data_IF_867367657582
#
_entry.id   IF_867367657582
#
_cell.length_a   1.000
_cell.length_b   1.000
_cell.length_c   1.000
_cell.angle_alpha   90.00
_cell.angle_beta   90.00
_cell.angle_gamma   90.00
#
_symmetry.space_group_name_H-M   'P 1'
#
loop_
_entity.id
_entity.type
_entity.pdbx_description
1 polymer ?
#
# COMPACT_ATOMS: atom_id res chain seq x y z
N UNK A 1 9.53 -0.78 0.99
CA UNK A 1 8.59 -0.39 2.63
C UNK A 1 7.33 -1.57 2.35
N UNK A 2 7.37 -2.18 3.52
CA UNK A 2 6.08 -2.85 4.00
C UNK A 2 5.25 -2.61 5.29
N UNK A 3 4.54 -1.43 4.94
CA UNK A 3 4.06 -0.25 6.21
C UNK A 3 2.51 -1.14 6.46
N UNK A 4 2.70 -0.96 7.93
CA UNK A 4 1.70 -1.86 8.44
C UNK A 4 0.93 -0.70 9.48
N UNK A 5 -0.28 -0.67 9.47
CA UNK A 5 -0.98 -0.39 10.89
C UNK A 5 -1.56 -1.45 11.46
N UNK A 6 -0.86 -2.20 12.99
CA UNK A 6 -1.44 -2.72 13.40
C UNK A 6 -2.70 -3.24 14.35
N UNK A 7 -3.38 -1.52 14.30
CA UNK A 7 -5.12 -1.31 14.92
C UNK A 7 -5.37 -1.38 13.64
N UNK A 8 -5.12 -2.05 12.37
CA UNK A 8 -6.76 -1.55 11.53
C UNK A 8 -7.45 -3.16 12.23
N UNK A 9 -8.62 -3.48 11.94
CA UNK A 9 -9.30 -4.17 12.09
C UNK A 9 -9.24 -5.54 12.06
N UNK A 10 -8.58 -5.82 10.51
CA UNK A 10 -8.58 -7.29 9.72
C UNK A 10 -6.91 -7.27 9.96
N UNK A 11 -6.10 -7.00 10.55
CA UNK A 11 -4.77 -6.78 10.79
C UNK A 11 -4.23 -7.89 11.52
N UNK A 12 -3.91 -9.02 11.17
CA UNK A 12 -3.59 -9.97 12.76
C UNK A 12 -2.05 -10.03 12.58
N UNK A 13 -1.39 -10.42 13.53
CA UNK A 13 0.35 -11.16 13.55
C UNK A 13 0.91 -12.19 12.74
N UNK A 14 -0.73 -12.86 12.58
CA UNK A 14 -0.48 -14.28 11.61
C UNK A 14 -0.30 -13.51 10.26
N UNK A 15 -1.77 -13.05 9.66
CA UNK A 15 -1.51 -12.33 8.35
C UNK A 15 -0.10 -11.54 7.45
N UNK A 16 -0.05 -10.68 8.94
CA UNK A 16 0.98 -9.77 8.51
C UNK A 16 2.40 -10.60 8.23
N UNK A 17 2.67 -11.54 8.83
CA UNK A 17 4.18 -12.47 8.71
C UNK A 17 4.06 -13.24 7.54
N UNK A 18 2.94 -13.69 7.39
CA UNK A 18 2.47 -14.36 6.02
C UNK A 18 2.59 -13.52 4.47
N UNK A 19 2.53 -12.30 4.77
CA UNK A 19 2.61 -11.10 3.76
C UNK A 19 4.07 -10.71 3.61
N UNK A 20 4.61 -10.67 4.81
CA UNK A 20 6.06 -10.05 4.66
C UNK A 20 6.34 -11.19 3.80
N UNK A 21 6.61 -12.40 4.33
CA UNK A 21 7.00 -13.64 3.73
C UNK A 21 7.15 -13.50 2.32
N UNK A 22 5.90 -13.56 1.88
CA UNK A 22 5.17 -13.80 0.30
C UNK A 22 5.79 -12.33 -0.04
N UNK A 23 6.06 -10.94 0.30
CA UNK A 23 7.03 -10.02 -0.47
C UNK A 23 8.24 -10.26 -0.59
N UNK A 24 8.80 -10.41 0.70
CA UNK A 24 10.96 -11.44 1.12
C UNK A 24 10.53 -12.16 0.12
N UNK A 25 9.81 -12.65 -1.01
CA UNK A 25 10.18 -13.97 -1.45
C UNK A 25 11.38 -13.62 -2.90
N UNK A 26 10.63 -12.17 -3.03
CA UNK A 26 11.42 -11.86 -4.71
C UNK A 26 11.72 -10.56 -4.51
N UNK A 27 11.62 -9.70 -3.09
CA UNK A 27 11.91 -8.44 -2.97
C UNK A 27 12.88 -7.97 -1.85
N UNK A 28 13.57 -6.90 -1.40
CA UNK A 28 13.82 -6.55 -0.37
C UNK A 28 13.28 -5.66 0.84
N UNK A 29 12.41 -6.41 1.66
CA UNK A 29 11.50 -5.93 2.40
C UNK A 29 12.30 -5.69 3.71
N UNK A 30 11.52 -3.92 3.54
CA UNK A 30 11.39 -3.37 5.43
C UNK A 30 10.40 -3.37 5.84
N UNK A 31 9.88 -3.79 7.28
CA UNK A 31 8.93 -3.59 7.65
C UNK A 31 9.01 -1.64 8.16
N UNK A 32 7.72 -1.31 8.63
CA UNK A 32 7.66 -0.04 9.58
C UNK A 32 5.83 -0.60 9.93
N UNK A 33 6.20 -0.47 11.46
CA UNK A 33 4.31 -0.52 11.92
C UNK A 33 4.30 1.45 12.41
N UNK A 34 2.87 1.82 11.98
CA UNK A 34 2.21 3.00 12.88
C UNK A 34 2.12 2.49 13.76
N UNK A 35 2.25 3.68 14.99
CA UNK A 35 2.01 3.64 16.27
C UNK A 35 1.35 4.37 16.52
N UNK A 36 0.61 5.58 16.36
CA UNK A 36 0.08 6.82 16.30
C UNK A 36 -0.89 6.55 14.92
N UNK A 37 -1.73 7.64 14.90
CA UNK A 37 -2.37 8.47 13.56
C UNK A 37 -1.63 9.09 13.25
N UNK A 38 -1.53 9.45 11.93
CA UNK A 38 -0.55 10.37 10.82
C UNK A 38 0.65 9.67 11.07
N UNK A 39 0.86 8.70 11.65
CA UNK A 39 2.25 7.89 11.56
C UNK A 39 2.94 7.64 10.02
N UNK A 40 1.87 7.45 9.57
CA UNK A 40 1.99 6.91 8.06
C UNK A 40 2.55 7.40 6.67
N UNK A 41 2.40 9.02 6.87
CA UNK A 41 2.64 9.82 6.62
C UNK A 41 4.23 10.16 6.71
N UNK A 42 4.90 10.03 7.74
CA UNK A 42 6.14 10.33 8.09
C UNK A 42 6.96 9.08 7.81
N UNK A 43 6.44 7.74 8.25
CA UNK A 43 6.83 6.79 6.95
C UNK A 43 6.75 6.74 6.26
N UNK A 44 6.04 6.94 5.31
CA UNK A 44 5.89 7.17 3.80
C UNK A 44 6.68 8.27 3.23
N UNK A 45 7.19 9.26 3.79
CA UNK A 45 7.98 10.23 3.49
C UNK A 45 9.73 9.64 3.84
N UNK A 46 9.90 9.12 4.92
CA UNK A 46 11.09 8.51 4.74
C UNK A 46 11.24 7.69 3.96
N UNK A 47 10.46 6.68 3.29
CA UNK A 47 10.68 5.84 2.14
C UNK A 47 11.20 6.62 1.14
N UNK A 48 10.48 7.79 0.83
CA UNK A 48 11.30 8.39 -0.38
C UNK A 48 12.55 9.19 -0.22
N UNK A 49 13.00 9.28 1.70
CA UNK A 49 14.37 9.46 1.60
C UNK A 49 15.12 8.60 1.51
N UNK A 50 14.74 7.21 1.57
CA UNK A 50 15.31 6.32 1.71
C UNK A 50 15.14 5.28 0.13
N UNK A 51 14.83 5.95 -0.84
CA UNK A 51 14.86 5.78 -2.34
C UNK A 51 14.11 4.44 -2.80
N UNK A 52 13.35 3.91 -1.73
CA UNK A 52 12.50 3.24 -1.93
C UNK A 52 11.51 2.85 -3.29
N UNK A 53 11.04 1.68 -4.53
CA UNK A 53 10.78 1.83 -5.19
C UNK A 53 9.37 1.82 -4.97
N UNK A 54 8.64 1.17 -4.19
CA UNK A 54 7.58 1.16 -3.41
C UNK A 54 7.07 0.69 -2.02
N UNK A 55 5.87 1.44 -1.56
CA UNK A 55 4.98 1.83 0.01
C UNK A 55 4.39 0.48 -0.35
N UNK A 56 4.15 -0.90 0.26
CA UNK A 56 3.19 -1.45 -0.01
C UNK A 56 2.59 -1.17 1.41
N UNK A 57 0.68 -0.78 1.53
CA UNK A 57 0.11 -0.32 2.73
C UNK A 57 -0.57 -1.71 3.53
N UNK A 58 -0.61 -2.60 4.06
CA UNK A 58 -1.37 -3.43 5.14
C UNK A 58 -2.34 -2.30 5.72
N UNK A 59 -3.75 -1.92 5.59
CA UNK A 59 -4.22 -1.04 6.88
C UNK A 59 -5.56 -0.37 5.93
N UNK A 60 -6.38 0.17 6.79
CA UNK A 60 -7.63 0.89 6.16
C UNK A 60 -7.51 2.12 5.19
N UNK A 61 -8.35 2.50 4.86
CA UNK A 61 -8.37 4.31 4.02
C UNK A 61 -7.79 4.88 4.75
N UNK A 62 -7.59 5.25 5.48
CA UNK A 62 -7.22 6.07 6.45
C UNK A 62 -5.72 5.55 6.48
N UNK A 63 -5.28 4.71 6.73
CA UNK A 63 -3.53 4.58 6.57
C UNK A 63 -3.08 4.38 5.22
N UNK A 64 -3.76 4.08 4.21
CA UNK A 64 -3.64 4.49 2.75
C UNK A 64 -3.56 6.04 2.40
N UNK A 65 -4.39 6.65 3.18
CA UNK A 65 -4.68 7.94 2.80
C UNK A 65 -3.22 9.09 3.21
N UNK A 66 -2.88 8.54 4.47
CA UNK A 66 -1.66 8.88 5.00
C UNK A 66 -0.26 8.67 4.09
N UNK A 67 -0.32 7.53 3.62
CA UNK A 67 0.69 6.89 3.00
C UNK A 67 0.95 8.00 1.98
N UNK A 68 -0.29 8.03 1.22
CA UNK A 68 -0.59 8.28 -0.15
C UNK A 68 0.40 10.05 0.11
N UNK A 69 -0.22 10.75 1.20
CA UNK A 69 0.06 12.15 1.62
C UNK A 69 1.31 12.27 1.38
N UNK A 70 2.25 11.47 2.13
CA UNK A 70 3.85 11.23 2.31
C UNK A 70 4.39 10.91 0.97
N UNK A 71 3.60 10.13 0.28
CA UNK A 71 4.40 9.91 -1.37
C UNK A 71 4.00 11.06 -2.30
N UNK A 72 3.48 12.46 -2.09
CA UNK A 72 3.18 13.56 -3.12
C UNK A 72 4.52 14.44 -3.76
N UNK A 73 4.45 14.33 -4.91
CA UNK A 73 5.67 14.72 -5.45
C UNK A 73 6.66 13.51 -5.66
N UNK A 74 6.77 12.35 -5.37
CA UNK A 74 7.85 11.59 -5.72
C UNK A 74 7.72 10.84 -6.47
N UNK A 75 8.50 9.69 -6.89
CA UNK A 75 8.23 8.41 -7.54
C UNK A 75 8.49 7.01 -7.05
N UNK A 76 8.00 7.18 -5.79
CA UNK A 76 8.13 6.15 -4.77
C UNK A 76 6.29 5.65 -5.16
N UNK A 77 6.05 4.63 -5.77
CA UNK A 77 4.86 3.61 -5.91
C UNK A 77 4.29 3.55 -4.76
N UNK A 78 2.70 3.51 -4.61
CA UNK A 78 1.98 3.18 -3.75
C UNK A 78 1.04 2.04 -4.29
N UNK A 79 1.19 0.56 -3.08
CA UNK A 79 0.19 -0.56 -3.11
C UNK A 79 -0.37 -0.43 -2.13
N UNK A 80 -1.80 -0.82 -2.06
CA UNK A 80 -2.20 -1.41 -1.16
C UNK A 80 -3.03 -2.74 -0.67
N UNK A 81 -3.49 -2.83 0.62
CA UNK A 81 -3.58 -4.53 1.11
C UNK A 81 -4.54 -3.98 1.90
N UNK A 82 -5.81 -4.58 1.90
CA UNK A 82 -6.87 -4.36 2.54
C UNK A 82 -6.71 -4.71 4.36
N UNK A 83 -6.53 -4.20 5.24
CA UNK A 83 -6.72 -3.77 6.56
C UNK A 83 -7.38 -3.53 7.64
N UNK A 84 -7.90 -2.80 6.69
CA UNK A 84 -9.56 -2.27 7.28
C UNK A 84 -10.98 -3.03 7.21
N UNK A 85 -11.99 -2.26 7.13
CA UNK A 85 -13.12 -2.73 7.49
C UNK A 85 -14.23 -2.30 6.73
N UNK A 86 -13.60 -1.45 5.80
CA UNK A 86 -14.39 -0.79 4.60
C UNK A 86 -13.37 -1.17 3.61
N UNK A 87 -12.15 -0.71 3.01
CA UNK A 87 -11.46 -1.11 2.00
C UNK A 87 -11.75 -0.75 0.89
N UNK A 88 -12.22 0.40 0.81
CA UNK A 88 -12.94 1.26 0.17
C UNK A 88 -11.85 1.31 -1.59
N UNK A 89 -10.94 1.71 -1.38
CA UNK A 89 -9.64 1.87 -2.40
C UNK A 89 -9.21 0.66 -2.60
N UNK A 90 -8.84 -0.35 -1.76
CA UNK A 90 -8.61 -1.73 -2.48
C UNK A 90 -9.76 -2.20 -3.33
N UNK A 91 -11.05 -2.29 -2.67
CA UNK A 91 -12.25 -2.75 -3.56
C UNK A 91 -12.64 -2.04 -4.76
N UNK A 92 -12.40 -0.98 -4.66
CA UNK A 92 -12.54 0.15 -6.35
C UNK A 92 -11.17 -0.89 -6.87
N UNK A 93 -10.28 -0.69 -6.78
CA UNK A 93 -8.89 -1.76 -7.61
C UNK A 93 -9.44 -3.13 -7.68
N UNK A 94 -10.51 -3.91 -7.40
CA UNK A 94 -11.50 -5.70 -7.61
C UNK A 94 -10.34 -6.29 -7.03
N UNK A 95 -9.48 -5.75 -5.95
CA UNK A 95 -9.10 -6.37 -5.04
C UNK A 95 -9.97 -7.02 -3.90
N UNK A 96 -9.54 -8.67 -3.85
CA UNK A 96 -10.66 -9.47 -2.81
C UNK A 96 -10.21 -8.72 -1.30
N UNK A 97 -11.20 -9.33 -0.20
CA UNK A 97 -10.64 -9.02 0.83
C UNK A 97 -9.86 -9.27 1.91
N UNK A 98 -9.72 -10.92 1.37
CA UNK A 98 -8.62 -10.96 2.27
C UNK A 98 -7.44 -10.94 1.82
N UNK A 99 -6.69 -9.77 2.91
CA UNK A 99 -4.95 -9.75 2.17
C UNK A 99 -4.05 -10.45 1.92
N UNK A 100 -4.17 -11.55 2.48
CA UNK A 100 -3.05 -12.60 1.57
C UNK A 100 -3.44 -12.97 0.30
N UNK A 101 -5.08 -12.91 -0.23
CA UNK A 101 -5.32 -13.02 -1.46
C UNK A 101 -4.95 -11.54 -2.29
N UNK A 102 -4.93 -11.08 -1.93
CA UNK A 102 -4.42 -9.20 -2.35
C UNK A 102 -3.26 -9.61 -2.43
N UNK A 103 -2.33 -10.12 -1.63
CA UNK A 103 -1.15 -9.89 -2.04
C UNK A 103 -0.97 -10.90 -3.34
N UNK A 104 -1.44 -11.73 -3.48
CA UNK A 104 -0.74 -12.95 -4.66
C UNK A 104 -0.95 -12.17 -5.91
N UNK A 105 -1.92 -11.43 -5.96
CA UNK A 105 -2.57 -10.46 -7.12
C UNK A 105 -2.11 -9.52 -7.20
N UNK A 106 -1.42 -8.49 -6.48
CA UNK A 106 -0.42 -7.80 -5.96
C UNK A 106 1.02 -8.35 -7.00
N UNK A 107 1.62 -9.23 -5.97
CA UNK A 107 2.68 -10.01 -6.63
C UNK A 107 2.94 -10.10 -8.03
N UNK A 108 1.91 -10.76 -8.50
CA UNK A 108 1.40 -11.27 -10.35
C UNK A 108 1.59 -9.96 -10.94
N UNK A 109 1.09 -9.05 -10.22
CA UNK A 109 1.09 -7.47 -11.14
C UNK A 109 2.54 -6.86 -10.83
N UNK A 110 2.97 -6.63 -10.29
CA UNK A 110 4.51 -6.49 -9.91
C UNK A 110 5.78 -7.27 -10.72
N UNK A 111 5.66 -8.29 -11.16
CA UNK A 111 6.12 -9.44 -11.89
C UNK A 111 5.63 -9.04 -13.37
N UNK A 112 4.38 -8.87 -13.93
CA UNK A 112 4.52 -8.54 -15.10
C UNK A 112 4.23 -6.78 -15.51
N UNK A 113 4.41 -5.75 -14.66
CA UNK A 113 4.30 -4.57 -15.02
C UNK A 113 5.96 -3.75 -15.36
N UNK A 114 5.99 -2.81 -15.99
CA UNK A 114 6.34 -2.29 -16.30
C UNK A 114 5.73 -0.90 -15.41
N UNK A 115 6.12 -0.68 -14.29
CA UNK A 115 5.07 0.55 -13.49
C UNK A 115 4.45 1.64 -14.33
N UNK A 116 3.37 1.46 -15.00
CA UNK A 116 2.30 2.60 -15.25
C UNK A 116 2.50 3.79 -14.49
N UNK A 117 2.69 4.74 -14.95
CA UNK A 117 2.48 6.10 -14.01
C UNK A 117 1.33 6.08 -13.69
N UNK A 118 0.31 5.62 -12.37
CA UNK A 118 -1.04 6.02 -12.50
C UNK A 118 -1.04 7.11 -12.22
N UNK A 119 -1.73 8.03 -12.60
CA UNK A 119 -1.77 9.34 -12.54
C UNK A 119 -2.83 9.45 -10.78
N UNK A 120 -2.17 10.39 -10.57
CA UNK A 120 -2.86 10.62 -9.18
C UNK A 120 -3.97 11.52 -9.31
N UNK A 121 -4.89 11.21 -9.29
CA UNK A 121 -6.17 11.85 -9.17
C UNK A 121 -6.27 12.71 -8.10
N UNK A 122 -6.65 14.02 -8.30
CA UNK A 122 -6.47 15.01 -7.34
C UNK A 122 -7.91 15.37 -6.90
N UNK A 123 -8.61 14.88 -5.91
CA UNK A 123 -10.05 15.78 -5.24
C UNK A 123 -9.66 16.35 -4.36
N UNK A 124 -10.41 17.74 -3.67
CA UNK A 124 -10.53 18.29 -2.76
C UNK A 124 -9.01 17.92 -2.08
N UNK A 125 -7.82 18.04 -2.97
CA UNK A 125 -6.46 18.26 -2.17
C UNK A 125 -6.49 17.15 -1.86
N UNK A 126 -6.70 16.14 -1.68
CA UNK A 126 -6.71 14.24 -1.89
C UNK A 126 -6.39 13.52 -3.20
N UNK A 127 -4.44 12.75 -2.97
CA UNK A 127 -4.43 11.82 -4.40
C UNK A 127 -4.85 10.54 -4.04
N UNK A 128 -5.54 10.37 -4.73
CA UNK A 128 -6.12 9.35 -5.54
C UNK A 128 -5.33 7.90 -7.03
N UNK A 129 -4.97 7.06 -5.92
CA UNK A 129 -4.20 6.33 -7.10
C UNK A 129 -5.59 5.61 -8.23
N UNK A 130 -6.10 5.75 -9.40
CA UNK A 130 -6.74 5.18 -10.05
C UNK A 130 -6.39 4.24 -11.32
N UNK A 131 -5.70 3.01 -11.29
CA UNK A 131 -5.58 2.32 -12.20
C UNK A 131 -6.22 2.82 -13.31
N UNK A 132 -6.08 3.00 -14.75
CA UNK A 132 -6.45 3.60 -16.08
C UNK A 132 -6.30 2.23 -16.48
N UNK A 133 -7.35 1.14 -17.23
CA UNK A 133 -7.13 0.39 -18.34
C UNK A 133 -7.14 0.69 -19.19
N UNK A 134 -6.03 0.65 -20.48
CA UNK A 134 -6.61 1.39 -21.59
C UNK A 134 -7.05 0.60 -21.99
N UNK A 135 -8.11 0.45 -22.27
CA UNK A 135 -9.11 -0.38 -23.56
C UNK A 135 -10.47 0.46 -23.72
#
# INVERSE_FOLDING_TARGET
MFLVNPAASSVTPRTRVVIQKALAADHEVVLAETIRRDHATRLAKQAVEEEFDVVVVLGGDGTLNEAANGLIHSQTALAVLPGGSTNVFARTLGLPDDPVEATGILLETMDKANPKSVGLGCVNGRYFCSMLDGL
#
